data_IF_589074693812
#
_entry.id   IF_589074693812
#
_cell.length_a   1.000
_cell.length_b   1.000
_cell.length_c   1.000
_cell.angle_alpha   90.00
_cell.angle_beta   90.00
_cell.angle_gamma   90.00
#
_symmetry.space_group_name_H-M   'P 1'
#
loop_
_entity.id
_entity.type
_entity.pdbx_description
1 polymer ?
#
# COMPACT_ATOMS: atom_id res chain seq x y z
N UNK A 1 17.46 20.12 -10.67
CA UNK A 1 17.27 20.02 -12.24
C UNK A 1 15.85 18.45 -11.78
N UNK A 2 15.01 18.04 -12.33
CA UNK A 2 13.97 17.19 -12.10
C UNK A 2 14.63 16.24 -13.32
N UNK A 3 15.17 15.34 -13.26
CA UNK A 3 15.58 14.21 -14.44
C UNK A 3 14.74 13.65 -14.96
N UNK A 4 14.61 13.77 -16.01
CA UNK A 4 13.98 13.00 -17.36
C UNK A 4 12.47 13.67 -17.18
N UNK A 5 11.69 14.77 -16.97
CA UNK A 5 10.74 15.69 -16.85
C UNK A 5 9.68 14.78 -15.71
N UNK A 6 10.26 13.90 -15.07
CA UNK A 6 9.24 13.72 -13.86
C UNK A 6 8.57 14.91 -13.35
N UNK A 7 7.20 14.43 -12.60
CA UNK A 7 6.51 16.13 -11.70
C UNK A 7 6.67 15.14 -10.06
N UNK A 8 7.01 16.36 -9.53
CA UNK A 8 6.80 16.51 -8.29
C UNK A 8 5.45 16.92 -7.89
N UNK A 9 4.56 16.27 -6.80
CA UNK A 9 3.73 16.84 -6.33
C UNK A 9 3.95 17.23 -4.67
N UNK A 10 3.62 18.29 -4.61
CA UNK A 10 3.76 19.01 -3.01
C UNK A 10 2.56 18.77 -2.24
N UNK A 11 2.64 18.14 -0.74
CA UNK A 11 1.69 18.32 0.10
C UNK A 11 0.94 19.55 0.36
N UNK A 12 -0.27 19.85 1.00
CA UNK A 12 -0.84 21.27 1.40
C UNK A 12 -0.61 21.43 2.80
N UNK A 13 0.75 20.59 3.20
CA UNK A 13 0.93 21.11 4.79
C UNK A 13 0.72 20.54 5.84
N UNK A 14 -0.22 19.57 5.63
CA UNK A 14 -1.06 18.67 6.49
C UNK A 14 -0.74 17.42 6.27
N UNK A 15 -0.04 16.60 7.55
CA UNK A 15 0.07 15.15 7.08
C UNK A 15 -1.01 14.43 7.47
N UNK A 16 -2.20 14.61 7.67
CA UNK A 16 -3.72 14.26 7.52
C UNK A 16 -4.08 14.27 6.47
N UNK A 17 -3.90 14.84 5.12
CA UNK A 17 -4.76 14.88 4.01
C UNK A 17 -3.58 14.27 2.53
N UNK A 18 -2.39 13.85 3.22
CA UNK A 18 -1.49 13.47 2.77
C UNK A 18 -1.84 12.07 1.77
N UNK A 19 -2.88 11.56 2.27
CA UNK A 19 -3.13 10.53 1.62
C UNK A 19 -4.55 10.93 0.19
N UNK A 20 -5.04 11.69 0.33
CA UNK A 20 -5.74 12.56 -0.21
C UNK A 20 -5.32 13.20 -1.51
N UNK A 21 -3.79 13.86 -1.41
CA UNK A 21 -3.06 14.54 -1.87
C UNK A 21 -2.63 13.52 -2.98
N UNK A 22 -2.22 12.31 -1.97
CA UNK A 22 -1.30 11.07 -3.18
C UNK A 22 -2.85 10.74 -4.41
N UNK A 23 -3.76 10.40 -3.51
CA UNK A 23 -4.74 10.00 -4.18
C UNK A 23 -5.20 10.75 -5.79
N UNK A 24 -5.09 12.66 -5.72
CA UNK A 24 -5.27 13.41 -6.39
C UNK A 24 -4.15 13.35 -7.85
N UNK A 25 -2.95 13.53 -6.67
CA UNK A 25 -1.58 13.30 -7.60
C UNK A 25 -1.36 11.70 -8.58
N UNK A 26 -2.46 11.01 -8.23
CA UNK A 26 -1.66 9.59 -8.66
C UNK A 26 -0.55 9.30 -8.96
N UNK A 27 0.53 9.46 -8.17
CA UNK A 27 1.78 9.30 -8.31
C UNK A 27 2.58 8.14 -8.90
N UNK A 28 3.25 7.67 -9.74
CA UNK A 28 3.81 6.73 -10.46
C UNK A 28 5.22 6.00 -9.69
N UNK A 29 5.65 6.68 -8.25
CA UNK A 29 7.00 6.63 -7.82
C UNK A 29 6.35 7.23 -6.07
N UNK A 30 6.04 6.50 -5.12
CA UNK A 30 5.69 6.89 -4.22
C UNK A 30 7.30 6.65 -3.20
N UNK A 31 7.71 7.94 -2.56
CA UNK A 31 8.59 7.61 -1.40
C UNK A 31 8.29 8.21 -0.15
N UNK A 32 8.44 7.15 0.86
CA UNK A 32 7.48 7.55 2.16
C UNK A 32 8.32 7.65 3.07
N UNK A 33 8.46 7.95 4.18
CA UNK A 33 9.39 7.44 5.68
C UNK A 33 8.45 6.95 6.41
N UNK A 34 8.87 5.92 7.57
CA UNK A 34 8.21 4.86 8.20
C UNK A 34 6.86 5.20 9.23
N UNK A 35 6.91 6.46 9.69
CA UNK A 35 5.71 7.16 9.58
C UNK A 35 4.50 7.49 9.02
N UNK A 36 4.62 7.47 7.91
CA UNK A 36 3.72 7.19 6.59
C UNK A 36 3.63 6.32 6.37
N UNK A 37 4.54 5.08 6.50
CA UNK A 37 4.03 3.99 6.12
C UNK A 37 2.92 2.84 6.97
N UNK A 38 3.64 3.64 8.26
CA UNK A 38 2.65 2.35 9.59
C UNK A 38 1.44 3.09 9.32
N UNK A 39 0.82 4.47 9.24
CA UNK A 39 -0.69 5.41 8.77
C UNK A 39 -1.02 4.83 7.61
N UNK A 40 -0.49 4.38 6.77
CA UNK A 40 -1.16 3.41 5.49
C UNK A 40 -1.23 2.33 5.95
N UNK A 41 -0.46 1.48 6.91
CA UNK A 41 -0.99 0.36 7.42
C UNK A 41 -2.39 0.18 8.26
N UNK A 42 -2.39 1.20 8.90
CA UNK A 42 -3.77 1.52 9.90
C UNK A 42 -4.87 1.77 8.90
N UNK A 43 -4.56 2.57 7.83
CA UNK A 43 -5.87 2.70 7.04
C UNK A 43 -6.74 1.61 6.61
N UNK A 44 -5.25 0.97 6.04
CA UNK A 44 -5.68 -0.61 5.18
C UNK A 44 -6.66 -1.51 6.22
N UNK A 45 -5.67 -1.58 7.51
CA UNK A 45 -6.22 -2.65 8.57
C UNK A 45 -7.26 -2.34 8.72
N UNK A 46 -7.31 -1.06 9.18
CA UNK A 46 -9.51 -0.16 9.50
C UNK A 46 -10.46 -0.67 8.57
N UNK A 47 -9.48 -0.36 7.58
CA UNK A 47 -10.89 -0.05 5.64
C UNK A 47 -10.53 -2.21 6.04
N UNK A 48 -9.86 -2.85 6.38
CA UNK A 48 -10.27 -4.68 6.16
C UNK A 48 -11.51 -4.82 7.45
N UNK A 49 -11.09 -4.07 8.40
CA UNK A 49 -11.68 -4.29 9.88
C UNK A 49 -12.47 -3.89 10.06
N UNK A 50 -13.84 -2.96 9.33
CA UNK A 50 -14.95 -2.41 8.73
C UNK A 50 -15.39 -3.09 8.10
N UNK A 51 -15.15 -4.20 6.83
CA UNK A 51 -15.85 -5.30 6.55
C UNK A 51 -16.16 -6.56 7.47
N UNK A 52 -17.55 -7.00 6.91
CA UNK A 52 -18.31 -7.77 7.88
C UNK A 52 -18.53 -8.74 7.13
N UNK A 53 -18.56 -10.06 7.47
CA UNK A 53 -19.55 -11.19 6.96
C UNK A 53 -17.84 -11.97 5.90
N UNK A 54 -18.60 -12.71 4.75
CA UNK A 54 -17.94 -13.15 3.85
C UNK A 54 -16.72 -12.67 3.04
N UNK A 55 -16.86 -11.25 3.25
CA UNK A 55 -15.35 -10.23 2.06
C UNK A 55 -14.78 -10.19 3.26
N UNK A 56 -14.97 -10.40 4.83
CA UNK A 56 -13.68 -10.15 5.85
C UNK A 56 -13.08 -11.67 5.37
N UNK A 57 -13.83 -12.84 5.66
CA UNK A 57 -13.19 -14.01 5.43
C UNK A 57 -12.41 -14.41 3.89
N UNK A 58 -12.90 -13.36 2.91
CA UNK A 58 -11.79 -13.61 1.71
C UNK A 58 -10.52 -12.58 1.92
N UNK A 59 -10.75 -11.44 2.54
CA UNK A 59 -9.81 -10.27 2.78
C UNK A 59 -8.45 -11.06 3.56
N UNK A 60 -9.33 -11.71 4.48
CA UNK A 60 -7.99 -12.38 5.76
C UNK A 60 -7.24 -13.82 4.87
N UNK A 61 -8.41 -14.69 4.29
CA UNK A 61 -7.68 -15.79 3.25
C UNK A 61 -7.12 -14.83 2.64
N UNK A 62 -7.10 -13.68 2.01
CA UNK A 62 -6.02 -13.43 0.62
C UNK A 62 -4.82 -13.04 1.17
N UNK A 63 -5.09 -12.33 2.29
CA UNK A 63 -3.45 -11.58 3.21
C UNK A 63 -2.79 -12.88 3.84
N UNK A 64 -3.49 -13.93 4.66
CA UNK A 64 -2.73 -15.29 5.06
C UNK A 64 -2.24 -16.21 3.41
N UNK A 65 -2.45 -15.80 2.59
CA UNK A 65 -2.28 -16.64 1.55
C UNK A 65 -1.15 -15.88 1.00
N UNK A 66 -1.33 -14.98 0.58
CA UNK A 66 -0.02 -14.18 -0.03
C UNK A 66 1.31 -14.09 1.05
N UNK A 67 0.84 -14.07 2.40
CA UNK A 67 1.81 -13.74 3.31
C UNK A 67 2.56 -15.42 3.16
N UNK A 68 2.18 -16.43 3.73
CA UNK A 68 2.78 -17.55 3.05
C UNK A 68 3.09 -17.89 2.08
N UNK A 69 2.76 -17.50 0.98
CA UNK A 69 3.54 -17.18 -0.83
C UNK A 69 5.31 -16.26 -0.35
N UNK A 70 4.76 -15.28 0.22
CA UNK A 70 6.07 -13.95 0.43
C UNK A 70 7.31 -15.00 1.29
N UNK A 71 6.51 -15.60 2.32
CA UNK A 71 7.52 -16.93 3.50
C UNK A 71 8.22 -17.66 2.60
N UNK A 72 7.40 -18.53 1.64
CA UNK A 72 7.96 -19.81 1.13
C UNK A 72 8.63 -19.64 -0.41
N UNK A 73 8.03 -18.81 -1.25
CA UNK A 73 8.25 -18.58 -2.68
C UNK A 73 8.89 -17.54 -2.74
N UNK A 74 8.51 -16.43 -2.21
CA UNK A 74 8.81 -14.64 -2.52
C UNK A 74 7.75 -14.39 -3.48
N UNK A 75 7.10 -15.03 -3.83
CA UNK A 75 6.39 -14.96 -5.27
C UNK A 75 5.15 -14.12 -4.34
N UNK A 76 4.67 -12.40 -4.82
CA UNK A 76 3.75 -11.93 -4.08
C UNK A 76 2.35 -11.86 -4.86
N UNK A 77 2.80 -12.37 -6.14
CA UNK A 77 1.44 -12.22 -7.33
C UNK A 77 0.16 -13.32 -7.23
N UNK A 78 -1.25 -12.78 -7.24
CA UNK A 78 -1.96 -13.76 -7.23
C UNK A 78 -3.28 -12.84 -8.07
N UNK A 79 -3.52 -13.33 -9.56
CA UNK A 79 -4.46 -12.64 -9.82
C UNK A 79 -5.41 -12.42 -9.40
N UNK A 80 -6.46 -13.70 -8.89
CA UNK A 80 -7.53 -13.68 -8.55
C UNK A 80 -7.91 -12.30 -6.95
N UNK A 81 -6.95 -12.79 -6.09
CA UNK A 81 -6.97 -11.87 -5.04
C UNK A 81 -6.42 -10.29 -5.28
N UNK A 82 -5.58 -10.65 -6.53
CA UNK A 82 -4.58 -8.85 -6.47
C UNK A 82 -6.16 -8.13 -7.25
N UNK A 83 -7.32 -8.96 -8.10
CA UNK A 83 -8.25 -7.62 -8.80
C UNK A 83 -9.06 -7.79 -7.47
N UNK A 84 -9.56 -8.42 -7.05
CA UNK A 84 -10.36 -8.51 -5.86
C UNK A 84 -10.38 -7.50 -4.82
N UNK A 85 -9.29 -7.60 -4.06
CA UNK A 85 -8.93 -6.93 -2.65
C UNK A 85 -7.64 -6.06 -2.89
N UNK A 86 -6.86 -6.34 -3.57
CA UNK A 86 -5.43 -5.45 -3.42
C UNK A 86 -5.87 -4.07 -4.45
N UNK A 87 -6.67 -4.28 -5.52
CA UNK A 87 -6.78 -3.23 -6.72
C UNK A 87 -7.56 -1.98 -5.45
N UNK A 88 -8.46 -2.37 -4.54
CA UNK A 88 -8.60 -1.32 -3.44
C UNK A 88 -7.48 -0.89 -2.45
N UNK A 89 -6.79 -1.49 -2.59
CA UNK A 89 -5.20 -1.02 -1.67
C UNK A 89 -4.71 0.00 -2.32
N UNK A 90 -4.45 -0.45 -4.02
CA UNK A 90 -3.90 0.16 -4.56
C UNK A 90 -4.68 1.39 -5.11
N UNK A 91 -5.66 1.77 -5.11
CA UNK A 91 -6.43 2.61 -5.22
C UNK A 91 -6.57 4.04 -3.66
N UNK A 92 -6.13 3.15 -2.75
CA UNK A 92 -5.82 4.70 -1.95
C UNK A 92 -4.39 4.67 -1.77
N UNK A 93 -3.37 4.46 -2.72
CA UNK A 93 -2.07 5.29 -3.33
C UNK A 93 -2.66 6.31 -4.90
N UNK A 94 -3.81 5.87 -5.13
CA UNK A 94 -4.73 6.87 -6.98
C UNK A 94 -4.34 5.37 -7.46
N UNK A 95 -3.70 4.18 -7.37
CA UNK A 95 -3.95 3.49 -8.55
C UNK A 95 -3.18 3.17 -9.55
N UNK A 96 -1.66 4.37 -9.78
CA UNK A 96 -0.83 4.42 -10.49
C UNK A 96 0.53 4.05 -10.10
N UNK A 97 0.71 3.86 -8.46
CA UNK A 97 2.00 3.05 -7.71
C UNK A 97 2.49 2.18 -8.51
N UNK A 98 3.88 2.30 -9.24
CA UNK A 98 4.67 0.97 -9.66
C UNK A 98 5.67 0.28 -8.93
N UNK A 99 6.06 1.59 -7.79
CA UNK A 99 7.08 1.09 -6.96
C UNK A 99 7.20 2.42 -5.78
N UNK A 100 7.36 1.38 -4.68
CA UNK A 100 7.24 2.10 -3.64
C UNK A 100 8.63 2.16 -2.70
N UNK A 101 8.96 3.28 -1.98
CA UNK A 101 10.14 3.11 -1.32
C UNK A 101 10.04 3.61 -0.19
N UNK A 102 10.60 3.15 1.26
CA UNK A 102 10.75 4.15 2.20
C UNK A 102 12.42 4.04 2.84
N UNK A 103 12.87 4.91 3.38
CA UNK A 103 13.75 4.82 4.69
C UNK A 103 13.93 5.95 5.21
N UNK A 104 14.90 6.69 6.22
CA UNK A 104 14.75 7.89 6.89
C UNK A 104 15.16 6.83 8.57
N UNK A 105 14.08 5.78 8.50
CA UNK A 105 13.95 5.09 10.08
C UNK A 105 13.61 3.39 9.84
N UNK A 106 14.40 2.65 10.51
CA UNK A 106 13.63 1.48 10.83
C UNK A 106 11.89 1.31 10.64
N UNK A 107 11.85 0.12 10.06
CA UNK A 107 10.12 -0.32 9.76
C UNK A 107 10.44 -1.54 9.94
N UNK A 108 9.38 -1.84 10.98
CA UNK A 108 8.91 -3.19 11.49
C UNK A 108 8.51 -3.81 10.26
N UNK A 109 8.95 -5.41 10.56
CA UNK A 109 9.25 -6.25 9.16
C UNK A 109 7.32 -6.98 8.75
N UNK A 110 7.00 -6.99 10.18
CA UNK A 110 5.37 -6.97 9.61
C UNK A 110 4.68 -5.73 9.15
N UNK A 111 4.70 -4.53 9.43
CA UNK A 111 4.58 -3.53 8.61
C UNK A 111 4.87 -3.69 7.28
N UNK A 112 5.99 -3.66 6.55
CA UNK A 112 6.78 -3.83 5.38
C UNK A 112 6.08 -5.29 4.61
N UNK A 113 6.64 -6.19 5.29
CA UNK A 113 5.53 -7.86 5.06
C UNK A 113 4.23 -7.20 3.96
N UNK A 114 2.96 -6.26 5.07
CA UNK A 114 2.00 -6.35 4.56
C UNK A 114 2.12 -5.51 3.76
N UNK A 115 2.94 -3.92 3.90
CA UNK A 115 2.56 -3.08 2.53
C UNK A 115 2.96 -3.74 1.08
N UNK A 116 4.13 -4.73 1.19
CA UNK A 116 4.77 -5.58 0.56
C UNK A 116 3.65 -5.95 -0.50
N UNK A 117 2.89 -7.04 0.25
CA UNK A 117 1.80 -7.88 -0.22
C UNK A 117 0.51 -6.76 -0.84
N UNK A 118 0.27 -6.00 -0.42
CA UNK A 118 -0.63 -4.98 -0.77
C UNK A 118 -0.14 -4.39 -2.04
N UNK A 119 1.22 -3.94 -2.18
CA UNK A 119 1.25 -3.06 -3.95
C UNK A 119 1.84 -4.26 -4.74
N UNK A 120 2.54 -5.45 -4.65
CA UNK A 120 2.85 -6.37 -5.34
C UNK A 120 1.57 -7.11 -5.77
#
# INVERSE_FOLDING_TARGET
>A
MICRGARVGYFQGDLLKIIEDVQKLQPTLFVAVPRIMNKLYDLISQGFGSLTGYRKRLVDMAVDTKLSNLRKSGAVTHFIYDKLVFNKCKNILGGKVRSLFTGGAPIADRVFSFIKICFC
#
